data_IF_036065308649
#
_entry.id   IF_036065308649
#
_cell.length_a   1.000
_cell.length_b   1.000
_cell.length_c   1.000
_cell.angle_alpha   90.00
_cell.angle_beta   90.00
_cell.angle_gamma   90.00
#
_symmetry.space_group_name_H-M   'P 1'
#
loop_
_entity.id
_entity.type
_entity.pdbx_description
1 polymer ?
#
# COMPACT_ATOMS: atom_id res chain seq x y z
N UNK A 1 -71.71 18.72 -57.30
CA UNK A 1 -72.16 18.74 -55.61
C UNK A 1 -71.57 17.55 -55.49
N UNK A 2 -70.79 17.66 -54.15
CA UNK A 2 -69.94 17.05 -52.89
C UNK A 2 -69.94 15.46 -53.63
N UNK A 3 -68.70 15.76 -53.62
CA UNK A 3 -67.30 13.65 -53.07
C UNK A 3 -67.36 14.74 -51.88
N UNK A 4 -68.13 13.64 -50.42
CA UNK A 4 -67.15 14.45 -49.19
C UNK A 4 -67.98 12.87 -48.24
N UNK A 5 -67.05 11.81 -48.00
CA UNK A 5 -67.68 10.82 -47.60
C UNK A 5 -67.05 9.90 -47.15
N UNK A 6 -65.82 9.30 -48.17
CA UNK A 6 -65.06 8.11 -48.30
C UNK A 6 -63.56 8.53 -47.44
N UNK A 7 -63.24 9.29 -47.06
CA UNK A 7 -61.88 9.97 -46.61
C UNK A 7 -62.05 9.86 -45.19
N UNK A 8 -63.05 9.49 -44.84
CA UNK A 8 -63.23 9.34 -43.07
C UNK A 8 -63.26 8.23 -42.56
N UNK A 9 -63.65 6.93 -43.40
CA UNK A 9 -63.92 6.10 -42.94
C UNK A 9 -62.39 4.70 -43.01
N UNK A 10 -61.60 5.32 -44.20
CA UNK A 10 -60.42 4.64 -44.48
C UNK A 10 -59.53 5.33 -43.20
N UNK A 11 -59.47 6.18 -42.31
CA UNK A 11 -58.49 6.69 -41.14
C UNK A 11 -59.36 6.18 -40.18
N UNK A 12 -60.36 5.63 -40.04
CA UNK A 12 -60.76 5.17 -38.67
C UNK A 12 -60.32 3.34 -38.62
N UNK A 13 -60.60 2.85 -39.57
CA UNK A 13 -60.07 1.17 -39.99
C UNK A 13 -58.50 1.34 -39.69
N UNK A 14 -57.70 2.39 -40.23
CA UNK A 14 -56.41 1.92 -40.19
C UNK A 14 -56.00 2.07 -38.89
N UNK A 15 -56.16 3.34 -38.26
CA UNK A 15 -55.69 3.62 -36.17
C UNK A 15 -56.35 2.07 -35.79
N UNK A 16 -57.29 1.58 -35.99
CA UNK A 16 -58.09 0.57 -35.07
C UNK A 16 -57.25 -0.60 -35.16
N UNK A 17 -56.81 -1.12 -36.71
CA UNK A 17 -55.59 -1.72 -36.58
C UNK A 17 -54.40 -2.05 -36.37
N UNK A 18 -53.94 -0.36 -35.92
CA UNK A 18 -52.63 -0.58 -35.55
C UNK A 18 -52.27 -0.52 -34.07
N UNK A 19 -53.83 0.12 -33.21
CA UNK A 19 -54.11 -0.10 -32.08
C UNK A 19 -53.90 -2.01 -31.55
N UNK A 20 -54.55 -2.83 -32.17
CA UNK A 20 -54.44 -3.98 -31.78
C UNK A 20 -53.15 -4.70 -31.96
N UNK A 21 -52.40 -4.19 -32.71
CA UNK A 21 -50.43 -4.74 -32.98
C UNK A 21 -49.72 -4.37 -31.65
N UNK A 22 -50.27 -3.76 -30.80
CA UNK A 22 -49.53 -3.23 -29.92
C UNK A 22 -49.52 -3.98 -28.08
N UNK A 23 -50.11 -5.19 -28.31
CA UNK A 23 -50.09 -6.08 -27.14
C UNK A 23 -49.05 -7.19 -27.59
N UNK A 24 -47.96 -6.72 -27.99
CA UNK A 24 -47.22 -7.82 -28.27
C UNK A 24 -46.66 -8.40 -26.77
N UNK A 25 -47.21 -9.58 -26.30
CA UNK A 25 -46.53 -10.67 -25.45
C UNK A 25 -45.22 -9.91 -24.66
N UNK A 26 -45.31 -9.62 -23.64
CA UNK A 26 -44.47 -9.85 -22.08
C UNK A 26 -44.71 -11.04 -22.03
N UNK A 27 -43.92 -11.88 -22.35
CA UNK A 27 -44.08 -13.10 -21.79
C UNK A 27 -42.64 -12.91 -20.73
N UNK A 28 -43.04 -12.87 -19.67
CA UNK A 28 -42.05 -12.88 -18.64
C UNK A 28 -41.21 -14.07 -19.06
N UNK A 29 -39.58 -13.39 -19.33
CA UNK A 29 -38.63 -13.92 -19.42
C UNK A 29 -38.88 -15.40 -18.58
N UNK A 30 -38.32 -16.76 -19.09
CA UNK A 30 -38.04 -18.01 -18.25
C UNK A 30 -36.62 -17.83 -17.23
N UNK A 31 -37.37 -17.71 -16.12
CA UNK A 31 -36.45 -17.74 -15.13
C UNK A 31 -35.07 -18.42 -15.57
N UNK A 32 -33.66 -18.24 -15.12
CA UNK A 32 -32.50 -18.23 -15.74
C UNK A 32 -32.28 -19.56 -14.65
N UNK A 33 -31.73 -20.83 -15.84
CA UNK A 33 -31.31 -22.17 -15.30
C UNK A 33 -29.61 -22.38 -14.49
N UNK A 34 -29.02 -21.19 -15.28
CA UNK A 34 -27.36 -21.32 -14.89
C UNK A 34 -27.18 -20.77 -13.38
N UNK A 35 -26.44 -21.70 -13.17
CA UNK A 35 -26.00 -21.52 -11.39
C UNK A 35 -24.44 -21.34 -11.45
N UNK A 36 -23.38 -20.33 -12.10
CA UNK A 36 -22.27 -20.14 -12.45
C UNK A 36 -21.69 -19.07 -11.49
N UNK A 37 -20.85 -19.39 -11.12
CA UNK A 37 -19.33 -18.28 -10.58
C UNK A 37 -18.80 -17.54 -11.83
N UNK A 38 -19.15 -17.05 -12.61
CA UNK A 38 -18.29 -16.03 -13.50
C UNK A 38 -17.00 -15.51 -13.25
N UNK A 39 -17.16 -14.79 -11.96
CA UNK A 39 -16.19 -13.96 -11.40
C UNK A 39 -15.62 -14.53 -9.78
N UNK A 40 -14.87 -14.68 -9.37
CA UNK A 40 -14.11 -14.41 -7.82
C UNK A 40 -13.39 -13.52 -7.61
N UNK A 41 -13.52 -12.74 -6.50
CA UNK A 41 -12.63 -11.52 -6.07
C UNK A 41 -12.89 -11.28 -4.63
N UNK A 42 -11.01 -10.70 -4.18
CA UNK A 42 -11.18 -10.10 -2.81
C UNK A 42 -10.92 -8.91 -3.12
N UNK A 43 -11.91 -8.18 -2.51
CA UNK A 43 -11.34 -6.31 -2.15
C UNK A 43 -10.43 -6.09 -0.73
N UNK A 44 -9.19 -6.65 -0.99
CA UNK A 44 -8.55 -5.84 0.02
C UNK A 44 -8.47 -4.52 0.18
N UNK A 45 -8.47 -4.02 1.49
CA UNK A 45 -8.35 -2.29 1.70
C UNK A 45 -7.38 -2.16 0.98
N UNK A 46 -7.08 -0.72 0.61
CA UNK A 46 -5.58 -0.25 -0.26
C UNK A 46 -4.31 -0.65 0.55
N UNK A 47 -4.03 -1.10 1.68
CA UNK A 47 -2.85 -1.66 2.44
C UNK A 47 -3.09 -2.91 1.45
N UNK A 48 -4.20 -3.37 2.24
CA UNK A 48 -3.81 -5.21 1.55
C UNK A 48 -3.51 -5.10 0.28
N UNK A 49 -3.67 -4.80 -0.67
CA UNK A 49 -3.42 -5.11 -2.11
C UNK A 49 -2.18 -5.50 -2.21
N UNK A 50 -1.35 -4.86 -1.03
CA UNK A 50 0.40 -5.66 -0.90
C UNK A 50 0.04 -7.37 -0.28
N UNK A 51 -0.77 -7.77 -0.12
CA UNK A 51 -0.89 -9.21 0.55
C UNK A 51 -0.81 -10.46 -1.01
N UNK A 52 -1.57 -9.60 -2.05
CA UNK A 52 -1.33 -10.63 -3.28
C UNK A 52 -0.26 -10.75 -3.83
N UNK A 53 -0.05 -11.95 -4.55
CA UNK A 53 1.25 -11.73 -5.61
C UNK A 53 1.87 -10.92 -6.58
N UNK A 54 0.62 -10.66 -7.04
CA UNK A 54 0.42 -9.68 -8.22
C UNK A 54 -1.16 -9.25 -8.59
N UNK A 55 -1.18 -8.21 -9.29
CA UNK A 55 -2.59 -7.35 -9.02
C UNK A 55 -3.78 -8.56 -9.80
N UNK A 56 -3.83 -9.68 -10.12
CA UNK A 56 -4.35 -10.18 -10.79
C UNK A 56 -5.04 -11.44 -9.77
N UNK A 57 -4.12 -11.87 -8.85
CA UNK A 57 -4.05 -12.57 -7.62
C UNK A 57 -5.75 -12.00 -6.73
N UNK A 58 -6.38 -11.05 -6.99
CA UNK A 58 -7.69 -10.74 -6.41
C UNK A 58 -8.18 -10.85 -7.22
N UNK A 59 -8.31 -11.04 -8.38
CA UNK A 59 -9.59 -11.37 -9.23
C UNK A 59 -9.58 -12.96 -10.17
N UNK A 60 -10.42 -13.55 -10.00
CA UNK A 60 -9.87 -14.96 -10.75
C UNK A 60 -11.37 -14.49 -12.06
N UNK A 61 -11.34 -14.86 -12.95
CA UNK A 61 -12.27 -15.35 -13.83
C UNK A 61 -12.52 -17.06 -14.29
N UNK A 62 -13.74 -17.14 -14.05
CA UNK A 62 -14.05 -18.45 -13.56
C UNK A 62 -14.48 -19.23 -14.82
N UNK A 63 -13.77 -20.41 -15.30
CA UNK A 63 -14.18 -21.08 -16.86
C UNK A 63 -15.70 -21.76 -16.04
N UNK A 64 -16.12 -21.98 -17.34
CA UNK A 64 -17.82 -22.73 -16.84
C UNK A 64 -17.61 -24.03 -16.59
N UNK A 65 -16.50 -24.83 -16.78
CA UNK A 65 -15.77 -26.49 -16.50
C UNK A 65 -15.61 -26.02 -15.24
N UNK A 66 -14.81 -24.50 -14.67
CA UNK A 66 -14.27 -25.06 -13.34
C UNK A 66 -14.93 -25.06 -12.02
N UNK A 67 -14.85 -26.14 -11.35
CA UNK A 67 -15.42 -25.90 -9.83
C UNK A 67 -14.62 -25.92 -8.75
N UNK A 68 -13.39 -25.54 -9.09
CA UNK A 68 -12.27 -25.25 -8.07
C UNK A 68 -11.64 -23.59 -8.20
N UNK A 69 -11.88 -22.86 -7.04
CA UNK A 69 -11.02 -21.13 -7.35
C UNK A 69 -10.36 -21.39 -6.58
N UNK A 70 -9.19 -20.44 -6.99
CA UNK A 70 -8.00 -20.58 -5.83
C UNK A 70 -7.15 -19.05 -6.24
N UNK A 71 -7.40 -18.54 -5.28
CA UNK A 71 -6.49 -17.57 -4.83
C UNK A 71 -4.87 -17.55 -4.56
N UNK A 72 -4.03 -16.63 -5.01
CA UNK A 72 -2.65 -16.84 -4.36
C UNK A 72 -2.17 -15.79 -3.38
N UNK A 73 -2.17 -15.60 -2.27
CA UNK A 73 -1.83 -14.70 -1.68
C UNK A 73 -0.21 -14.68 -1.20
N UNK A 74 0.90 -13.47 -0.97
CA UNK A 74 1.81 -13.79 -0.33
C UNK A 74 1.98 -13.98 1.43
N UNK A 75 3.52 -15.33 1.66
CA UNK A 75 3.45 -15.88 2.28
C UNK A 75 3.13 -15.62 3.48
N UNK A 76 2.60 -13.84 4.25
CA UNK A 76 2.32 -13.64 5.60
C UNK A 76 1.26 -13.10 5.26
N UNK A 77 0.13 -13.45 4.25
CA UNK A 77 -1.25 -13.01 4.22
C UNK A 77 -1.71 -13.98 5.63
N UNK A 78 -2.87 -13.03 6.12
CA UNK A 78 -3.37 -14.17 7.33
C UNK A 78 -4.81 -14.79 6.36
N UNK A 79 -4.49 -16.36 6.26
CA UNK A 79 -5.58 -16.57 5.60
C UNK A 79 -6.92 -16.87 6.68
N UNK A 80 -7.15 -16.45 7.84
CA UNK A 80 -8.26 -16.59 9.32
C UNK A 80 -9.76 -15.53 9.16
N UNK A 81 -9.39 -14.61 8.07
CA UNK A 81 -10.39 -13.66 8.16
C UNK A 81 -10.54 -13.21 6.38
N UNK A 82 -11.24 -14.29 5.59
CA UNK A 82 -11.02 -13.63 4.38
C UNK A 82 -12.48 -14.00 3.62
N UNK A 83 -13.18 -12.55 2.85
CA UNK A 83 -14.28 -12.73 2.61
C UNK A 83 -13.99 -12.19 1.15
N UNK A 84 -13.92 -13.69 -0.17
CA UNK A 84 -14.69 -13.76 -1.27
C UNK A 84 -15.76 -13.42 -1.32
N UNK A 85 -15.81 -12.64 -2.58
CA UNK A 85 -16.68 -11.90 -3.22
C UNK A 85 -17.24 -12.47 -4.56
N UNK A 86 -18.67 -12.50 -4.68
CA UNK A 86 -18.57 -13.58 -6.36
C UNK A 86 -19.38 -13.01 -7.23
N UNK A 87 -19.10 -12.97 -8.29
CA UNK A 87 -20.22 -12.79 -9.67
C UNK A 87 -20.34 -13.59 -10.33
N UNK A 88 -21.99 -13.90 -10.07
CA UNK A 88 -22.78 -14.87 -10.30
C UNK A 88 -23.26 -14.88 -11.73
N UNK A 89 -24.02 -16.04 -12.37
CA UNK A 89 -24.87 -15.57 -13.17
C UNK A 89 -26.17 -15.12 -13.37
N UNK A 90 -26.89 -14.25 -14.13
CA UNK A 90 -28.05 -13.28 -13.48
C UNK A 90 -29.39 -14.49 -12.90
N UNK A 91 -29.59 -13.67 -12.21
CA UNK A 91 -30.70 -14.54 -10.51
C UNK A 91 -30.36 -15.46 -9.87
N UNK A 92 -29.38 -16.25 -10.34
CA UNK A 92 -28.58 -17.27 -9.15
C UNK A 92 -28.10 -16.70 -8.00
N UNK A 93 -28.04 -17.24 -6.94
CA UNK A 93 -27.61 -17.38 -5.45
C UNK A 93 -26.63 -18.05 -4.50
N UNK A 94 -25.71 -17.74 -4.38
CA UNK A 94 -24.86 -18.53 -2.93
C UNK A 94 -24.91 -18.67 -1.80
N UNK A 95 -24.39 -19.84 -1.30
CA UNK A 95 -24.34 -20.30 -0.27
C UNK A 95 -23.02 -21.45 0.39
N UNK A 96 -22.08 -19.96 1.53
CA UNK A 96 -22.23 -19.50 1.96
C UNK A 96 -22.55 -17.73 0.82
N UNK A 97 -23.26 -16.67 2.09
CA UNK A 97 -23.32 -15.45 1.28
C UNK A 97 -22.14 -14.81 0.58
N UNK A 98 -22.09 -13.75 -0.49
CA UNK A 98 -20.95 -13.36 -0.95
C UNK A 98 -20.39 -12.25 -0.11
N UNK A 99 -18.98 -12.32 0.23
CA UNK A 99 -18.14 -11.26 1.15
C UNK A 99 -18.44 -11.81 2.57
N UNK A 100 -18.72 -13.29 2.48
CA UNK A 100 -19.12 -13.58 4.17
C UNK A 100 -17.69 -13.93 4.92
N UNK A 101 -16.87 -13.79 6.01
CA UNK A 101 -15.84 -14.03 6.33
C UNK A 101 -15.77 -15.11 6.92
N UNK A 102 -14.59 -15.99 6.02
CA UNK A 102 -13.88 -17.29 6.66
C UNK A 102 -12.94 -17.24 6.94
N UNK A 103 -12.41 -18.63 7.48
CA UNK A 103 -10.92 -19.28 7.75
C UNK A 103 -10.25 -20.46 6.50
N UNK A 104 -10.08 -19.54 5.67
CA UNK A 104 -9.40 -20.72 4.63
C UNK A 104 -7.73 -21.15 5.23
N UNK A 105 -7.34 -20.97 6.53
CA UNK A 105 -5.95 -22.09 7.09
C UNK A 105 -6.52 -23.28 7.85
N UNK A 106 -7.76 -23.72 7.38
CA UNK A 106 -7.92 -24.40 7.46
C UNK A 106 -8.68 -25.76 6.43
N UNK A 107 -8.06 -25.26 5.19
CA UNK A 107 -8.23 -25.81 3.88
C UNK A 107 -9.56 -25.07 2.85
N UNK A 108 -9.86 -25.89 2.01
CA UNK A 108 -10.65 -25.12 0.95
C UNK A 108 -12.31 -24.82 1.71
N UNK A 109 -12.83 -23.87 0.96
CA UNK A 109 -14.43 -23.52 1.61
C UNK A 109 -15.31 -23.61 0.60
N UNK A 110 -16.68 -24.44 1.21
CA UNK A 110 -17.31 -25.10 -0.08
C UNK A 110 -18.48 -24.13 -0.09
N UNK A 111 -19.13 -23.43 -1.61
CA UNK A 111 -19.81 -22.37 -1.84
C UNK A 111 -20.82 -23.73 -2.66
N UNK A 112 -22.27 -23.28 -2.60
CA UNK A 112 -23.25 -23.85 -3.70
C UNK A 112 -24.27 -22.51 -4.08
N UNK A 113 -24.06 -23.07 -5.34
CA UNK A 113 -24.91 -21.45 -6.15
C UNK A 113 -25.93 -22.53 -6.45
N UNK A 114 -26.94 -21.92 -6.36
CA UNK A 114 -28.41 -22.09 -7.02
C UNK A 114 -28.93 -21.23 -8.14
N UNK A 115 -29.63 -21.86 -8.92
CA UNK A 115 -30.20 -21.03 -10.29
C UNK A 115 -31.38 -20.80 -9.59
N UNK A 116 -31.39 -19.17 -10.76
CA UNK A 116 -32.95 -18.62 -10.41
C UNK A 116 -34.42 -19.16 -10.57
N UNK A 117 -34.46 -20.30 -11.35
CA UNK A 117 -35.21 -21.11 -11.27
C UNK A 117 -35.38 -22.39 -10.12
N UNK A 118 -34.18 -22.37 -9.44
CA UNK A 118 -33.80 -23.07 -8.12
C UNK A 118 -33.82 -24.58 -8.47
N UNK A 119 -33.62 -25.08 -9.51
CA UNK A 119 -33.56 -26.30 -10.20
C UNK A 119 -32.53 -26.75 -10.47
N UNK A 120 -31.36 -26.11 -10.15
CA UNK A 120 -29.96 -26.43 -10.45
C UNK A 120 -28.91 -25.88 -9.65
N UNK A 121 -28.13 -26.44 -9.10
CA UNK A 121 -27.34 -26.31 -8.18
C UNK A 121 -26.03 -26.95 -8.43
N UNK A 122 -24.67 -25.67 -8.62
CA UNK A 122 -23.61 -25.96 -8.87
C UNK A 122 -22.09 -26.21 -7.17
N UNK A 123 -21.69 -27.43 -7.48
CA UNK A 123 -20.58 -26.49 -5.83
C UNK A 123 -19.32 -26.44 -6.56
N UNK A 124 -19.10 -25.38 -5.70
CA UNK A 124 -17.30 -24.89 -5.63
C UNK A 124 -16.56 -25.03 -4.64
N UNK A 125 -15.26 -25.45 -4.78
CA UNK A 125 -14.17 -25.31 -3.86
C UNK A 125 -13.45 -24.03 -3.81
N UNK A 126 -13.17 -22.74 -3.20
CA UNK A 126 -12.99 -22.01 -3.17
C UNK A 126 -11.36 -22.20 -2.24
N UNK A 127 -10.27 -22.18 -2.57
CA UNK A 127 -8.94 -21.78 -1.83
C UNK A 127 -8.31 -20.80 -2.13
N UNK A 128 -7.23 -20.63 -0.78
CA UNK A 128 -6.30 -19.63 -1.00
C UNK A 128 -4.84 -20.43 -0.29
N UNK A 129 -3.91 -19.96 -1.51
CA UNK A 129 -2.62 -20.91 -0.97
C UNK A 129 -2.07 -19.55 -0.96
N UNK A 130 -0.37 -19.85 -0.05
CA UNK A 130 0.45 -19.08 -0.17
C UNK A 130 1.32 -19.41 -0.75
N UNK A 131 1.72 -18.02 -1.62
CA UNK A 131 3.20 -18.08 -2.62
C UNK A 131 4.15 -18.21 -2.00
N UNK A 132 5.20 -18.45 -2.51
CA UNK A 132 6.92 -18.43 -1.72
C UNK A 132 7.45 -17.61 -2.26
N UNK A 133 7.85 -16.43 -0.91
CA UNK A 133 8.76 -15.60 -1.88
C UNK A 133 10.05 -15.03 -0.30
N UNK A 134 11.44 -15.87 -0.18
CA UNK A 134 12.52 -15.52 0.85
C UNK A 134 12.96 -14.53 0.73
N UNK A 135 13.31 -13.72 1.23
CA UNK A 135 14.53 -12.87 1.54
C UNK A 135 15.73 -13.43 1.56
N UNK A 136 16.84 -13.10 1.31
CA UNK A 136 17.84 -13.50 1.10
C UNK A 136 18.79 -13.26 2.49
N UNK A 137 19.65 -14.16 2.29
CA UNK A 137 20.75 -13.63 4.15
C UNK A 137 21.33 -12.32 4.07
N UNK A 138 21.42 -11.72 2.68
CA UNK A 138 21.49 -10.18 2.54
C UNK A 138 20.64 -9.86 1.28
N UNK A 139 20.59 -8.76 1.62
CA UNK A 139 19.87 -8.14 0.42
C UNK A 139 20.23 -6.26 0.00
N UNK A 140 20.74 -5.53 -0.65
CA UNK A 140 20.77 -4.67 -1.38
C UNK A 140 19.67 -3.80 -1.63
N UNK A 141 19.47 -2.66 -1.26
CA UNK A 141 18.73 -1.61 -1.80
C UNK A 141 19.64 -0.11 -2.80
N UNK A 142 19.74 -0.58 -3.49
CA UNK A 142 20.78 0.34 -4.61
C UNK A 142 20.70 1.77 -5.22
N UNK A 143 19.47 1.63 -4.78
CA UNK A 143 18.19 2.83 -5.42
C UNK A 143 18.75 3.16 -7.05
N UNK A 144 19.33 1.85 -7.97
CA UNK A 144 19.76 2.19 -9.25
C UNK A 144 18.33 2.27 -10.08
N UNK A 145 17.20 2.19 -9.14
CA UNK A 145 15.98 2.43 -10.53
C UNK A 145 14.88 3.24 -10.38
N UNK A 146 14.96 4.25 -10.41
CA UNK A 146 14.31 5.47 -10.25
C UNK A 146 13.65 5.89 -11.25
N UNK A 147 11.96 5.82 -10.89
CA UNK A 147 11.47 6.17 -12.83
C UNK A 147 9.93 7.05 -11.89
N UNK A 148 9.82 8.47 -12.95
CA UNK A 148 8.81 9.37 -13.05
C UNK A 148 7.52 8.75 -12.94
N UNK A 149 6.56 8.87 -12.04
CA UNK A 149 5.53 8.52 -12.20
C UNK A 149 4.61 9.76 -11.46
N UNK A 150 3.14 10.32 -12.10
CA UNK A 150 2.39 11.25 -11.62
C UNK A 150 3.60 12.74 -10.91
N UNK A 151 4.20 12.70 -12.37
CA UNK A 151 5.36 14.04 -12.07
C UNK A 151 6.58 14.33 -11.54
N UNK A 152 6.74 12.79 -10.21
CA UNK A 152 7.75 13.10 -8.99
C UNK A 152 8.12 11.68 -9.09
N UNK A 153 9.70 11.87 -8.26
CA UNK A 153 10.21 10.28 -8.43
C UNK A 153 9.70 9.52 -7.31
N UNK A 154 9.75 8.15 -7.91
CA UNK A 154 9.56 6.79 -7.46
C UNK A 154 10.65 5.77 -7.63
N UNK A 155 10.65 4.74 -6.46
CA UNK A 155 12.01 4.00 -6.77
C UNK A 155 11.36 2.66 -7.05
N UNK A 156 12.19 1.56 -7.76
CA UNK A 156 11.72 0.15 -7.23
C UNK A 156 12.98 -0.68 -6.92
N UNK A 157 13.00 -1.73 -6.51
CA UNK A 157 14.18 -2.51 -6.33
C UNK A 157 13.70 -3.95 -7.29
N UNK A 158 15.33 -4.24 -6.99
CA UNK A 158 15.50 -5.33 -8.15
C UNK A 158 15.26 -6.52 -7.39
N UNK A 159 14.44 -7.36 -7.46
CA UNK A 159 14.51 -8.83 -6.65
C UNK A 159 14.61 -9.81 -7.44
N UNK A 160 15.62 -10.50 -7.82
CA UNK A 160 16.00 -11.81 -8.55
C UNK A 160 15.19 -11.45 -9.72
N UNK A 161 15.27 -10.66 -10.39
CA UNK A 161 15.26 -10.03 -11.86
C UNK A 161 13.79 -9.20 -11.92
N UNK A 162 13.08 -9.68 -10.78
CA UNK A 162 11.61 -8.36 -10.58
C UNK A 162 12.14 -7.14 -9.94
N UNK A 163 11.15 -6.31 -10.31
CA UNK A 163 11.13 -4.69 -10.06
C UNK A 163 10.39 -4.50 -8.88
N UNK A 164 10.29 -4.24 -7.94
CA UNK A 164 9.52 -4.50 -6.79
C UNK A 164 9.13 -3.07 -6.21
N UNK A 165 8.15 -2.44 -6.36
CA UNK A 165 7.55 -0.95 -5.55
C UNK A 165 7.73 -1.05 -4.25
N UNK A 166 8.66 -1.01 -3.29
CA UNK A 166 8.42 -1.23 -2.05
C UNK A 166 8.79 0.06 -1.10
N UNK A 167 9.30 1.05 -1.78
CA UNK A 167 9.71 2.06 -0.99
C UNK A 167 8.36 3.30 -1.69
N UNK A 168 8.45 4.19 -0.48
CA UNK A 168 7.32 5.36 -0.78
C UNK A 168 8.19 6.43 -0.13
N UNK A 169 7.24 7.70 -0.17
CA UNK A 169 7.77 9.10 -0.28
C UNK A 169 5.93 9.97 0.29
N UNK A 170 6.98 11.16 0.70
CA UNK A 170 5.53 11.98 1.31
C UNK A 170 5.72 13.09 0.08
N UNK A 171 6.32 12.74 -1.17
CA UNK A 171 5.79 13.16 -2.50
C UNK A 171 4.40 14.33 -3.12
N UNK A 172 3.49 13.11 -3.15
CA UNK A 172 1.99 12.78 -3.37
C UNK A 172 1.69 13.47 -2.43
N UNK A 173 1.88 14.05 -0.88
CA UNK A 173 1.58 14.98 0.10
C UNK A 173 1.73 16.71 -0.42
N UNK A 174 2.90 16.60 -0.81
CA UNK A 174 3.31 18.10 -1.50
C UNK A 174 3.13 17.88 -2.72
N UNK A 175 2.51 17.62 -3.58
CA UNK A 175 1.89 17.20 -4.43
C UNK A 175 0.82 18.21 -4.58
N UNK A 176 -0.07 18.03 -3.34
CA UNK A 176 -1.32 18.83 -2.90
C UNK A 176 -1.33 20.34 -2.98
N UNK A 177 -0.05 20.30 -2.37
CA UNK A 177 0.31 22.15 -1.96
C UNK A 177 1.07 22.45 -2.86
N UNK A 178 2.00 22.03 -3.76
CA UNK A 178 2.73 22.56 -4.76
C UNK A 178 2.14 21.96 -6.14
N UNK A 179 1.31 22.15 -6.42
CA UNK A 179 1.14 21.14 -7.92
C UNK A 179 1.36 21.62 -9.02
N UNK A 180 1.94 22.23 -9.22
CA UNK A 180 2.98 23.22 -10.35
C UNK A 180 4.46 22.57 -10.67
N UNK A 181 4.75 21.93 -9.13
CA UNK A 181 6.52 21.08 -9.08
C UNK A 181 6.53 20.99 -10.01
N UNK A 182 7.94 20.75 -10.77
CA UNK A 182 8.35 20.16 -11.33
C UNK A 182 9.73 18.51 -10.27
N UNK A 183 9.77 17.81 -11.08
CA UNK A 183 9.99 16.55 -10.53
C UNK A 183 11.24 16.80 -9.44
N UNK A 184 12.13 17.55 -10.10
CA UNK A 184 13.30 18.14 -9.28
C UNK A 184 13.33 19.23 -7.88
N UNK A 185 12.23 19.53 -7.33
CA UNK A 185 11.25 20.53 -6.67
C UNK A 185 10.56 19.70 -5.68
N UNK A 186 10.74 18.16 -5.56
CA UNK A 186 10.45 17.60 -4.42
C UNK A 186 11.11 17.68 -3.57
N UNK A 187 10.47 17.41 -1.89
CA UNK A 187 11.48 17.09 -1.25
C UNK A 187 11.93 15.80 -1.11
N UNK A 188 11.17 14.50 -2.14
CA UNK A 188 12.62 13.74 -2.68
C UNK A 188 12.64 13.38 -3.60
N UNK A 189 14.20 13.28 -4.49
CA UNK A 189 14.35 13.45 -5.82
C UNK A 189 15.80 12.40 -5.83
N UNK A 190 15.48 11.81 -7.04
CA UNK A 190 16.84 11.21 -7.51
C UNK A 190 17.96 12.51 -7.58
N UNK A 191 19.40 11.63 -7.40
CA UNK A 191 20.80 12.15 -7.99
C UNK A 191 21.11 11.04 -8.70
N UNK A 192 22.09 11.65 -9.49
CA UNK A 192 22.94 11.23 -10.65
C UNK A 192 24.50 10.24 -9.88
N UNK A 193 24.67 10.98 -9.16
CA UNK A 193 25.91 11.06 -8.31
C UNK A 193 25.58 10.71 -6.54
N UNK A 194 25.55 9.29 -6.61
CA UNK A 194 25.21 8.93 -5.26
C UNK A 194 26.72 8.47 -4.51
N UNK A 195 26.23 7.79 -3.31
CA UNK A 195 28.09 6.76 -3.35
C UNK A 195 28.50 6.61 -4.26
N UNK A 196 27.46 5.36 -4.70
CA UNK A 196 27.98 4.23 -5.92
C UNK A 196 26.47 4.31 -6.92
N UNK A 197 27.03 5.02 -8.18
CA UNK A 197 25.70 5.59 -9.05
C UNK A 197 24.52 6.31 -8.56
N UNK A 198 23.81 6.13 -8.83
CA UNK A 198 22.51 7.07 -8.32
C UNK A 198 22.07 6.94 -6.79
N UNK A 199 21.69 8.00 -6.34
CA UNK A 199 20.95 8.08 -4.91
C UNK A 199 20.21 8.43 -5.25
N UNK A 200 19.65 8.91 -3.55
CA UNK A 200 18.49 9.50 -2.76
C UNK A 200 18.73 10.78 -2.23
N UNK A 201 18.03 12.10 -2.53
CA UNK A 201 18.91 13.27 -1.63
C UNK A 201 16.84 13.53 -1.35
N UNK A 202 17.15 13.88 0.25
CA UNK A 202 15.68 14.39 0.86
C UNK A 202 16.10 15.53 1.49
N UNK A 203 15.04 16.34 0.98
CA UNK A 203 14.97 18.45 1.47
C UNK A 203 13.85 18.74 1.90
N UNK A 204 13.87 19.02 3.05
CA UNK A 204 13.14 19.33 4.20
C UNK A 204 12.92 21.24 3.06
N UNK A 205 11.08 21.33 3.12
CA UNK A 205 11.02 22.29 1.74
C UNK A 205 10.28 23.11 2.32
N UNK A 206 9.77 24.21 2.21
CA UNK A 206 8.51 25.03 2.04
C UNK A 206 7.87 24.31 1.10
N UNK A 207 6.29 24.49 1.83
CA UNK A 207 4.56 24.02 1.03
C UNK A 207 4.33 25.43 0.89
N UNK A 208 3.03 25.31 0.04
CA UNK A 208 2.17 26.64 -0.37
C UNK A 208 1.99 27.55 0.63
N UNK A 209 1.26 28.75 0.61
CA UNK A 209 0.81 29.85 1.51
C UNK A 209 -0.55 28.85 2.05
N UNK A 210 -1.35 28.00 1.02
CA UNK A 210 -2.78 27.55 1.68
C UNK A 210 -2.37 26.13 2.60
N UNK A 211 -0.98 25.41 2.69
CA UNK A 211 -0.96 24.84 3.34
C UNK A 211 -0.27 25.27 4.80
N UNK A 212 0.01 26.17 5.24
CA UNK A 212 0.42 27.34 6.13
C UNK A 212 -1.01 27.37 6.64
N UNK A 213 -2.45 28.07 6.42
CA UNK A 213 -3.50 28.04 7.41
C UNK A 213 -3.98 26.58 7.54
N UNK A 214 -3.46 25.32 7.18
CA UNK A 214 -3.42 23.96 8.13
C UNK A 214 -2.11 23.60 8.94
N UNK A 215 -1.84 24.49 9.11
CA UNK A 215 -0.16 24.60 9.89
C UNK A 215 0.77 23.31 9.85
N UNK A 216 0.59 23.55 8.32
CA UNK A 216 1.66 22.44 7.61
C UNK A 216 2.62 23.21 6.75
N UNK A 217 3.73 23.42 7.15
CA UNK A 217 4.41 24.93 6.83
C UNK A 217 5.35 24.36 5.73
N UNK A 218 5.65 22.84 6.09
CA UNK A 218 6.84 22.37 5.57
C UNK A 218 6.60 21.25 5.73
N UNK A 219 7.48 20.73 4.99
CA UNK A 219 7.57 18.86 4.03
C UNK A 219 9.06 18.53 4.10
N UNK A 220 8.78 17.57 5.08
CA UNK A 220 10.31 16.93 5.51
C UNK A 220 10.20 15.73 3.95
N UNK A 221 11.33 15.53 3.52
CA UNK A 221 12.05 14.91 1.77
C UNK A 221 12.01 13.45 3.41
N UNK A 222 11.78 12.66 2.39
CA UNK A 222 11.44 11.17 3.38
C UNK A 222 11.42 9.96 2.16
N UNK A 223 11.99 9.17 2.52
CA UNK A 223 11.66 7.86 1.42
C UNK A 223 11.35 6.78 3.24
N UNK A 224 10.73 6.03 2.66
CA UNK A 224 10.65 4.71 3.82
C UNK A 224 9.75 3.18 2.39
N UNK A 225 9.80 2.16 3.15
CA UNK A 225 9.74 0.91 3.04
C UNK A 225 8.00 0.90 3.69
N UNK A 226 7.13 1.09 2.68
CA UNK A 226 5.58 1.07 2.90
C UNK A 226 5.04 1.49 1.80
N UNK A 227 3.87 2.71 2.32
CA UNK A 227 3.11 3.35 1.40
C UNK A 227 2.81 4.35 2.23
N UNK A 228 2.10 5.62 1.15
CA UNK A 228 1.47 6.95 1.15
C UNK A 228 0.23 7.22 0.70
N UNK A 229 -0.60 7.30 1.41
CA UNK A 229 -1.74 7.53 1.49
C UNK A 229 -2.13 8.95 0.93
N UNK A 230 -2.13 9.54 -0.20
CA UNK A 230 -2.44 11.36 -0.30
C UNK A 230 -3.81 11.54 -0.12
N UNK A 231 -4.68 10.49 0.35
CA UNK A 231 -6.23 11.17 0.81
C UNK A 231 -6.31 10.87 2.58
N UNK A 232 -5.46 10.04 3.16
CA UNK A 232 -5.29 10.28 4.44
C UNK A 232 -4.57 11.35 4.85
N UNK A 233 -3.70 12.38 4.10
CA UNK A 233 -3.07 13.38 4.32
C UNK A 233 -3.45 14.02 4.34
N UNK A 234 -5.07 14.54 3.84
CA UNK A 234 -5.59 15.55 3.98
C UNK A 234 -6.33 16.02 5.56
N UNK A 235 -6.38 14.39 5.83
CA UNK A 235 -7.19 14.36 7.07
C UNK A 235 -6.56 14.34 8.16
N UNK A 236 -5.59 13.71 8.34
CA UNK A 236 -4.50 13.23 9.20
C UNK A 236 -3.14 12.64 8.71
N UNK A 237 -2.12 13.50 8.59
CA UNK A 237 -1.00 13.51 8.15
C UNK A 237 -0.11 12.45 8.99
N UNK A 238 -0.44 11.92 10.06
CA UNK A 238 0.16 10.99 10.64
C UNK A 238 -0.06 9.68 10.23
N UNK A 239 -1.41 9.67 9.53
CA UNK A 239 -2.32 8.45 9.18
C UNK A 239 -2.10 8.24 7.70
N UNK A 240 -1.46 8.72 7.08
CA UNK A 240 -0.91 9.04 5.11
C UNK A 240 0.05 8.05 5.24
N UNK A 241 0.97 7.58 6.43
CA UNK A 241 2.57 7.37 6.33
C UNK A 241 1.93 5.77 6.69
N UNK A 242 2.00 4.76 5.87
CA UNK A 242 2.07 3.91 6.47
C UNK A 242 2.89 2.62 6.31
N UNK A 243 4.12 2.52 7.26
CA UNK A 243 5.31 2.24 7.61
C UNK A 243 5.04 0.27 7.35
N UNK A 244 6.08 -0.09 6.60
CA UNK A 244 6.72 -1.42 6.39
C UNK A 244 6.35 -2.26 5.76
N UNK A 245 6.73 -3.20 4.80
CA UNK A 245 6.50 -4.55 4.13
C UNK A 245 6.78 -5.69 4.69
N UNK A 246 6.00 -6.46 4.60
CA UNK A 246 6.01 -8.21 4.93
C UNK A 246 6.79 -8.37 3.85
N UNK A 247 7.81 -9.38 4.17
CA UNK A 247 8.93 -10.58 3.80
C UNK A 247 8.56 -11.64 4.11
N UNK A 248 9.05 -12.49 3.65
CA UNK A 248 9.68 -13.91 4.40
C UNK A 248 11.38 -13.96 4.30
N UNK A 249 11.51 -14.16 5.36
CA UNK A 249 13.14 -14.47 5.59
C UNK A 249 13.44 -15.35 5.75
N UNK A 250 14.85 -15.60 5.16
CA UNK A 250 15.69 -16.91 5.66
C UNK A 250 16.36 -17.46 7.01
N UNK A 251 16.54 -15.74 7.45
CA UNK A 251 17.05 -15.79 8.49
C UNK A 251 16.89 -14.54 9.41
N UNK A 252 16.67 -14.53 10.29
CA UNK A 252 16.75 -12.88 11.18
C UNK A 252 17.54 -12.16 11.11
N UNK A 253 16.78 -10.63 10.86
CA UNK A 253 17.40 -9.43 10.38
C UNK A 253 18.30 -9.38 11.17
N UNK A 254 19.80 -8.94 11.12
CA UNK A 254 20.63 -8.84 12.33
C UNK A 254 21.42 -7.35 12.21
N UNK A 255 21.60 -6.48 11.17
CA UNK A 255 22.14 -5.53 10.90
C UNK A 255 21.62 -4.94 9.59
N UNK A 256 21.80 -3.62 9.40
CA UNK A 256 21.44 -2.54 8.60
C UNK A 256 22.97 -1.95 8.61
N UNK A 257 22.50 -2.04 7.06
CA UNK A 257 24.48 -1.26 6.72
C UNK A 257 24.07 -0.32 5.31
N UNK A 258 24.72 0.46 4.96
CA UNK A 258 24.58 2.06 4.13
C UNK A 258 25.39 3.20 4.13
N UNK A 259 24.85 3.97 3.38
CA UNK A 259 25.75 5.16 3.53
C UNK A 259 24.64 6.86 3.45
N UNK A 260 25.27 7.66 4.08
CA UNK A 260 24.72 9.03 4.32
C UNK A 260 25.63 9.78 4.26
N UNK A 261 24.86 11.24 3.69
CA UNK A 261 25.07 12.68 4.09
C UNK A 261 24.17 13.59 4.45
N UNK A 262 24.45 14.33 5.44
CA UNK A 262 23.73 15.57 5.83
C UNK A 262 24.61 16.72 6.36
N UNK A 263 23.30 17.44 6.11
CA UNK A 263 22.91 19.09 6.34
C UNK A 263 21.76 19.73 6.74
N UNK A 264 21.79 20.02 8.21
CA UNK A 264 21.02 20.79 8.83
C UNK A 264 20.90 22.34 7.86
N UNK A 265 19.35 22.38 7.76
CA UNK A 265 19.54 23.51 7.21
C UNK A 265 19.24 24.99 8.60
N UNK A 266 19.36 26.00 8.31
CA UNK A 266 19.88 27.56 9.35
C UNK A 266 18.77 27.69 10.54
N UNK A 267 17.74 27.63 10.33
CA UNK A 267 16.15 28.13 10.93
C UNK A 267 15.72 26.70 11.07
N UNK A 268 15.53 26.42 12.26
CA UNK A 268 14.04 25.49 13.02
C UNK A 268 13.43 26.34 13.03
N UNK A 269 12.19 26.17 12.56
CA UNK A 269 10.79 25.95 12.74
C UNK A 269 9.79 25.59 13.11
N UNK A 270 8.77 25.95 14.07
CA UNK A 270 7.62 25.65 14.44
C UNK A 270 6.51 25.28 12.88
N UNK A 271 5.56 24.87 13.65
CA UNK A 271 4.18 24.96 12.57
C UNK A 271 3.43 26.22 11.85
N UNK A 272 3.87 27.48 12.76
CA UNK A 272 3.69 28.33 12.52
C UNK A 272 4.58 29.58 12.06
N UNK A 273 5.97 28.57 11.41
CA UNK A 273 7.38 29.47 11.28
C UNK A 273 7.68 30.43 12.10
N UNK A 274 7.42 30.48 13.58
CA UNK A 274 8.32 30.95 14.41
C UNK A 274 9.90 30.27 14.16
N UNK A 275 10.97 30.89 14.31
CA UNK A 275 12.23 30.39 14.80
C UNK A 275 12.03 29.89 16.22
N UNK A 276 13.10 28.43 16.31
CA UNK A 276 13.12 27.55 17.43
C UNK A 276 14.27 27.78 17.62
N UNK A 277 15.21 27.98 19.38
CA UNK A 277 16.53 27.72 19.03
C UNK A 277 16.80 26.41 19.51
N UNK A 278 17.02 25.66 18.26
CA UNK A 278 16.94 24.23 18.12
C UNK A 278 17.93 23.56 16.81
N UNK A 279 18.49 22.63 17.16
CA UNK A 279 18.62 22.70 15.55
C UNK A 279 18.07 21.38 14.66
N UNK A 280 18.17 20.89 13.63
CA UNK A 280 17.90 20.16 13.11
C UNK A 280 18.35 18.73 12.69
N UNK A 281 18.23 17.65 12.79
CA UNK A 281 18.40 16.56 12.60
C UNK A 281 18.14 15.12 11.42
N UNK A 282 18.74 14.48 10.60
CA UNK A 282 18.24 13.95 9.81
C UNK A 282 17.92 12.73 10.31
N UNK A 283 17.27 11.34 10.29
CA UNK A 283 16.99 10.59 10.71
C UNK A 283 16.79 9.40 10.04
N UNK A 284 17.58 7.93 9.83
CA UNK A 284 17.53 7.04 9.52
C UNK A 284 17.46 5.58 10.52
N UNK A 285 16.20 5.15 10.39
CA UNK A 285 16.22 3.64 11.11
C UNK A 285 15.37 2.69 10.74
N UNK A 286 15.50 1.07 10.90
CA UNK A 286 14.78 0.31 10.39
C UNK A 286 13.86 -0.31 11.76
N UNK A 287 12.69 -0.93 11.23
CA UNK A 287 11.64 -1.50 12.41
C UNK A 287 11.48 -2.82 11.96
N UNK A 288 11.88 -3.93 12.89
CA UNK A 288 10.56 -5.29 12.11
C UNK A 288 9.58 -5.46 13.14
N UNK A 289 8.45 -5.61 12.45
CA UNK A 289 7.68 -5.49 13.67
C UNK A 289 6.64 -7.00 13.02
N UNK A 290 5.55 -7.53 14.01
CA UNK A 290 4.67 -8.58 13.71
C UNK A 290 3.26 -7.98 12.46
N UNK A 291 2.93 -8.76 11.77
CA UNK A 291 2.55 -7.98 11.33
C UNK A 291 0.89 -8.71 11.34
N UNK A 292 0.69 -9.44 12.05
CA UNK A 292 -0.30 -9.76 12.71
C UNK A 292 -0.45 -10.13 13.73
N UNK A 293 -1.70 -9.42 14.61
CA UNK A 293 -1.99 -9.51 15.82
C UNK A 293 -2.45 -10.45 16.93
N UNK A 294 -2.87 -10.63 17.69
CA UNK A 294 -2.84 -12.01 18.54
C UNK A 294 -4.49 -12.46 18.23
N UNK A 295 -5.08 -11.50 17.77
CA UNK A 295 -6.68 -11.39 17.19
C UNK A 295 -6.65 -12.22 15.72
N UNK A 296 -5.45 -12.29 14.89
CA UNK A 296 -5.29 -12.64 13.72
C UNK A 296 -5.41 -11.56 12.62
N UNK A 297 -5.76 -10.39 13.31
CA UNK A 297 -5.68 -8.79 12.44
C UNK A 297 -4.39 -8.72 11.98
N UNK A 298 -4.41 -7.55 10.97
CA UNK A 298 -3.56 -6.92 10.19
C UNK A 298 -3.27 -5.48 11.08
N UNK A 299 -1.34 -5.66 11.28
CA UNK A 299 -0.88 -4.12 11.75
C UNK A 299 -0.50 -3.38 11.21
N UNK A 300 -0.62 -2.77 11.05
CA UNK A 300 -0.15 -1.11 10.23
C UNK A 300 0.84 -0.35 11.19
N UNK A 301 1.96 0.21 10.85
CA UNK A 301 2.96 1.45 11.86
C UNK A 301 2.12 2.14 10.93
N UNK A 302 1.77 3.41 11.73
CA UNK A 302 1.55 5.07 11.16
C UNK A 302 2.79 5.80 11.85
N UNK A 303 2.70 7.22 11.75
CA UNK A 303 3.53 8.24 11.66
C UNK A 303 3.64 8.76 13.56
N UNK A 304 2.40 8.23 13.99
CA UNK A 304 2.78 8.62 15.71
C UNK A 304 3.06 7.15 16.48
N UNK A 305 2.58 5.83 16.00
CA UNK A 305 3.72 4.67 16.29
C UNK A 305 4.69 3.95 15.93
N UNK A 306 5.42 4.66 14.61
CA UNK A 306 6.45 3.62 13.95
C UNK A 306 7.52 2.93 14.93
N UNK A 307 7.39 3.82 15.71
CA UNK A 307 8.62 3.27 17.06
C UNK A 307 8.62 3.25 18.39
N UNK A 308 6.94 3.04 18.56
CA UNK A 308 6.28 2.76 20.11
C UNK A 308 5.33 1.70 20.20
N UNK A 309 5.04 0.97 18.64
CA UNK A 309 3.89 -0.12 18.60
C UNK A 309 4.48 -1.31 19.47
N UNK A 310 3.47 -1.73 20.12
CA UNK A 310 3.74 -2.99 21.01
C UNK A 310 4.08 -4.14 20.14
N UNK A 311 3.68 -4.63 18.82
CA UNK A 311 4.44 -5.32 17.83
C UNK A 311 5.78 -5.36 17.38
N UNK A 312 6.09 -3.96 17.48
CA UNK A 312 7.43 -4.07 17.45
C UNK A 312 8.44 -5.19 18.07
N UNK A 313 9.11 -5.74 17.35
CA UNK A 313 10.29 -7.32 17.61
C UNK A 313 11.53 -6.55 18.05
N UNK A 314 12.09 -5.55 16.99
CA UNK A 314 13.55 -5.30 17.01
C UNK A 314 13.75 -3.48 15.96
N UNK A 315 14.58 -3.07 16.43
CA UNK A 315 14.96 -1.53 16.14
C UNK A 315 16.03 -1.39 15.94
N UNK A 316 16.52 -1.02 14.62
CA UNK A 316 18.22 -0.63 14.10
C UNK A 316 17.65 0.91 14.06
N UNK A 317 19.07 1.78 14.78
CA UNK A 317 19.13 2.96 14.99
C UNK A 317 19.62 3.75 14.45
N UNK A 318 19.68 4.21 13.36
CA UNK A 318 21.68 5.17 12.64
C UNK A 318 21.68 6.77 12.89
N UNK A 319 23.14 6.53 13.58
CA UNK A 319 23.51 8.30 13.96
C UNK A 319 24.89 8.38 15.05
N UNK A 320 24.98 9.00 15.38
CA UNK A 320 26.42 9.19 16.45
C UNK A 320 25.80 10.41 17.65
N UNK A 321 24.99 10.82 17.00
CA UNK A 321 24.59 11.60 18.07
C UNK A 321 23.09 12.14 18.41
N UNK A 322 22.78 12.88 19.51
CA UNK A 322 21.24 12.55 19.16
C UNK A 322 20.48 14.17 19.47
N UNK A 323 19.29 14.22 19.09
CA UNK A 323 18.62 15.40 18.70
C UNK A 323 18.46 16.15 20.11
N UNK A 324 17.58 16.97 20.09
CA UNK A 324 17.46 17.89 21.63
C UNK A 324 16.49 17.11 22.45
N UNK A 325 15.48 16.03 21.99
CA UNK A 325 14.84 15.15 22.78
C UNK A 325 15.62 13.81 23.33
N UNK A 326 16.84 13.93 23.08
CA UNK A 326 18.00 12.67 23.50
C UNK A 326 17.49 11.61 22.47
N UNK A 327 17.08 11.76 21.26
CA UNK A 327 16.93 9.80 20.70
C UNK A 327 18.03 10.27 20.17
N UNK A 328 18.72 8.87 19.18
CA UNK A 328 19.89 8.77 18.55
C UNK A 328 19.37 9.74 17.09
N UNK A 329 20.12 10.45 16.78
CA UNK A 329 19.97 10.92 15.33
C UNK A 329 21.53 11.35 14.19
N UNK A 330 21.05 11.82 13.26
CA UNK A 330 22.20 12.38 11.89
C UNK A 330 22.14 13.40 12.15
N UNK A 331 23.39 13.98 12.68
CA UNK A 331 23.71 15.46 12.85
C UNK A 331 24.78 15.65 11.52
N UNK A 332 24.96 17.30 11.27
CA UNK A 332 26.03 17.21 9.98
C UNK A 332 27.02 16.20 10.19
N UNK A 333 26.83 15.93 8.74
CA UNK A 333 27.90 14.98 8.09
C UNK A 333 27.82 15.55 6.61
N UNK A 334 29.13 16.20 6.52
CA UNK A 334 29.07 16.76 4.73
C UNK A 334 29.45 15.46 3.84
N UNK A 335 30.22 14.59 4.84
CA UNK A 335 30.75 13.46 3.47
C UNK A 335 29.96 12.86 3.46
N UNK A 336 30.14 11.32 2.75
CA UNK A 336 29.59 10.21 2.40
C UNK A 336 29.99 9.55 3.75
N UNK A 337 29.29 9.56 4.57
CA UNK A 337 29.44 8.53 6.22
C UNK A 337 28.90 6.79 5.80
N UNK A 338 29.66 5.96 6.24
CA UNK A 338 29.08 4.46 6.49
C UNK A 338 28.49 4.28 7.65
N UNK A 339 27.42 3.83 7.79
CA UNK A 339 26.81 3.16 8.66
C UNK A 339 26.66 1.62 8.99
N UNK A 340 27.05 0.75 10.20
CA UNK A 340 26.22 -0.13 10.26
C UNK A 340 25.82 -0.28 11.49
N UNK A 341 24.61 -0.94 12.17
CA UNK A 341 23.18 -0.90 13.00
C UNK A 341 22.75 -1.80 13.13
N UNK A 342 23.24 -2.64 14.29
CA UNK A 342 22.62 -3.98 15.12
C UNK A 342 20.59 -3.69 15.10
N UNK A 343 20.42 -4.61 15.22
CA UNK A 343 18.74 -4.50 15.57
C UNK A 343 18.99 -5.08 16.98
N UNK A 344 18.54 -4.39 17.80
CA UNK A 344 18.28 -4.11 18.88
C UNK A 344 17.17 -4.92 19.24
N UNK A 345 17.04 -6.38 19.23
CA UNK A 345 15.92 -7.27 20.15
C UNK A 345 16.07 -7.36 21.55
N UNK A 346 17.09 -6.90 22.04
CA UNK A 346 16.24 -7.08 23.56
C UNK A 346 15.74 -6.08 24.51
N UNK A 347 15.42 -5.18 24.38
CA UNK A 347 14.85 -3.49 24.36
C UNK A 347 13.47 -3.91 24.03
N UNK A 348 12.89 -4.87 23.54
CA UNK A 348 12.08 -5.30 23.28
C UNK A 348 10.79 -6.60 23.83
N UNK A 349 12.05 -7.15 24.34
CA UNK A 349 11.67 -8.67 24.96
C UNK A 349 10.78 -9.73 24.28
N UNK A 350 10.88 -9.64 22.59
CA UNK A 350 10.33 -10.74 21.47
C UNK A 350 11.74 -11.73 21.41
N UNK A 351 11.13 -12.85 21.22
CA UNK A 351 11.76 -13.58 20.30
C UNK A 351 11.22 -14.07 19.01
N UNK A 352 11.98 -14.34 18.23
CA UNK A 352 11.60 -14.47 16.80
C UNK A 352 11.00 -16.26 16.63
N UNK A 353 9.97 -15.98 16.06
CA UNK A 353 9.03 -17.04 15.61
C UNK A 353 9.93 -17.99 14.17
N UNK A 354 10.90 -18.95 14.32
CA UNK A 354 11.86 -18.97 12.63
C UNK A 354 10.48 -19.93 11.71
N UNK A 355 9.44 -20.26 12.23
CA UNK A 355 8.27 -20.50 11.42
C UNK A 355 7.54 -19.31 10.47
N UNK A 356 7.19 -18.10 11.58
CA UNK A 356 6.28 -17.05 11.67
C UNK A 356 7.29 -16.38 10.35
N UNK A 357 8.68 -15.99 10.64
CA UNK A 357 9.50 -15.43 9.90
C UNK A 357 9.42 -15.99 8.38
N UNK A 358 9.88 -17.12 8.12
CA UNK A 358 9.93 -17.97 6.69
C UNK A 358 8.56 -17.64 6.17
N UNK A 359 7.29 -17.64 6.87
CA UNK A 359 5.79 -17.57 6.03
C UNK A 359 5.79 -16.20 6.26
N UNK A 360 6.74 -15.02 6.36
CA UNK A 360 6.38 -13.82 6.54
C UNK A 360 5.37 -12.65 7.16
N UNK A 361 5.83 -13.59 8.40
CA UNK A 361 5.03 -13.14 9.55
C UNK A 361 5.38 -11.89 10.30
N UNK A 362 6.28 -10.83 9.57
CA UNK A 362 6.99 -10.07 9.90
C UNK A 362 6.90 -8.91 9.13
N UNK A 363 7.03 -7.82 9.22
CA UNK A 363 7.24 -6.54 8.37
C UNK A 363 8.36 -6.13 8.39
N UNK A 364 9.03 -5.42 7.54
CA UNK A 364 10.08 -4.24 7.62
C UNK A 364 9.54 -3.17 7.52
N UNK A 365 10.15 -2.08 7.69
CA UNK A 365 10.42 -0.59 7.32
C UNK A 365 11.20 0.07 7.88
N UNK A 366 12.34 0.43 6.75
CA UNK A 366 13.29 1.18 6.69
C UNK A 366 12.82 2.40 6.23
N UNK A 367 13.36 3.98 6.59
CA UNK A 367 12.74 4.85 7.05
C UNK A 367 13.69 5.91 6.96
N UNK A 368 13.98 7.04 5.89
CA UNK A 368 14.44 7.83 5.66
C UNK A 368 14.18 9.36 5.99
N UNK A 369 14.10 10.18 6.46
CA UNK A 369 13.85 11.89 6.63
C UNK A 369 15.05 12.64 7.08
N UNK A 370 14.84 13.87 6.29
CA UNK A 370 15.58 15.32 6.20
C UNK A 370 15.41 16.11 7.42
N UNK A 371 13.96 16.20 8.03
CA UNK A 371 13.94 16.34 9.61
C UNK A 371 13.43 15.87 10.26
N UNK A 372 14.09 14.95 11.71
CA UNK A 372 13.82 14.46 12.55
C UNK A 372 11.98 14.30 13.37
N UNK A 373 11.69 15.79 13.21
CA UNK A 373 10.09 16.41 13.53
C UNK A 373 9.83 16.61 12.42
N UNK A 374 9.67 16.28 11.96
CA UNK A 374 8.96 16.33 10.00
C UNK A 374 7.74 16.07 10.19
N UNK A 375 7.41 15.14 10.43
CA UNK A 375 6.29 14.25 10.63
C UNK A 375 4.89 15.39 11.59
N UNK A 376 6.04 16.10 12.62
CA UNK A 376 4.68 17.48 13.37
C UNK A 376 4.90 18.53 12.62
N UNK A 377 5.76 18.93 11.45
CA UNK A 377 5.43 19.54 11.09
C UNK A 377 6.88 20.61 11.44
N UNK A 378 7.71 20.22 12.10
CA UNK A 378 9.13 21.33 12.96
C UNK A 378 10.33 20.34 11.75
N UNK A 379 11.22 21.73 11.53
CA UNK A 379 12.50 21.61 10.99
C UNK A 379 12.88 22.25 10.58
N UNK A 380 14.44 22.56 10.06
CA UNK A 380 14.78 23.56 9.49
C UNK A 380 14.41 23.53 7.32
N UNK A 381 14.12 24.43 6.95
CA UNK A 381 13.95 24.31 5.30
C UNK A 381 15.60 24.49 4.49
N UNK A 382 15.95 23.72 3.98
CA UNK A 382 17.13 23.37 3.27
C UNK A 382 17.82 21.94 4.30
N UNK A 383 17.18 21.72 5.42
CA UNK A 383 17.92 20.17 5.66
C UNK A 383 17.77 19.24 4.81
N UNK A 384 18.96 18.78 4.82
CA UNK A 384 19.19 17.48 3.28
C UNK A 384 19.69 16.33 3.80
N UNK A 385 19.56 14.80 4.13
CA UNK A 385 19.38 13.85 4.09
C UNK A 385 20.02 13.69 2.24
N UNK A 386 21.25 12.52 2.15
CA UNK A 386 21.45 11.62 1.34
C UNK A 386 21.84 10.57 1.31
N UNK A 387 20.77 9.64 0.96
CA UNK A 387 21.12 8.23 1.44
C UNK A 387 21.80 7.26 -0.33
N UNK A 388 22.33 6.11 0.40
CA UNK A 388 22.47 5.31 -1.06
C UNK A 388 23.33 4.10 -0.37
N UNK A 389 22.88 2.96 -1.10
CA UNK A 389 23.55 2.01 -0.66
C UNK A 389 23.17 0.76 0.47
N UNK A 390 21.60 0.41 0.43
CA UNK A 390 21.84 0.30 1.92
C UNK A 390 21.84 -1.34 1.44
N UNK A 391 21.89 -2.05 2.81
CA UNK A 391 22.45 -3.50 2.52
C UNK A 391 22.20 -3.91 4.17
N UNK A 392 20.56 -5.05 3.97
CA UNK A 392 20.28 -5.36 5.29
C UNK A 392 20.73 -7.11 5.18
N UNK A 393 21.44 -7.32 6.55
CA UNK A 393 22.27 -8.28 6.72
C UNK A 393 21.35 -9.30 7.81
N UNK A 394 21.13 -10.74 7.28
CA UNK A 394 20.31 -11.43 8.36
C UNK A 394 21.68 -12.57 8.91
N UNK A 395 21.09 -13.22 9.64
CA UNK A 395 22.05 -14.41 10.09
C UNK A 395 20.91 -15.47 11.48
#
# INVERSE_FOLDING_TARGET
MKTMGFRKFITLSLSTVCALSLSSCFKDEPLNAECDIEQAYIHPGSWLKLWFTNASDTLVNVQSDQDKIEFTMKPFASLKKQAPMFRLTPGATIQPESGSVHDFSKGPVTYVVTSEDKQWTRTYQVSIKKGQTTMSKEFEFDFENPYLSKGYYNWQENWNGDLLDIWATGNPGFKISNPSAKPEQYPTVMIENGYQGKGVKLTTQRTSKLADMVSKPIAAGNLFIGQFDATDALRDAMKATKFGRPFSFSAKPEKLEGWYKYQAGEKFTDKNMNELNRHDYGTIYAVLYENIDENGDAVVLYGDNVQSNKQIVALALVGETRDDNGKIAIGNTPEWHHFSVDFDYQSYGKTIDPVKLKNGGYSLAIVCSSSSDGANFLGAVGSTLWVDSFKLICK
#
